data_IF_281197368976
#
_entry.id   IF_281197368976
#
_cell.length_a   1.000
_cell.length_b   1.000
_cell.length_c   1.000
_cell.angle_alpha   90.00
_cell.angle_beta   90.00
_cell.angle_gamma   90.00
#
_symmetry.space_group_name_H-M   'P 1'
#
loop_
_entity.id
_entity.type
_entity.pdbx_description
1 polymer ?
#
# COMPACT_ATOMS: atom_id res chain seq x y z
N UNK A 1 -2.81 21.37 17.69
CA UNK A 1 -2.92 21.89 19.12
C UNK A 1 -1.17 21.63 19.28
N UNK A 2 -0.78 22.57 20.05
CA UNK A 2 0.53 22.36 20.62
C UNK A 2 1.32 21.23 21.02
N UNK A 3 2.31 20.87 20.59
CA UNK A 3 3.01 19.53 22.14
C UNK A 3 2.84 19.83 23.09
N UNK A 4 2.34 19.49 24.19
CA UNK A 4 2.49 19.73 25.77
C UNK A 4 4.30 19.26 26.07
N UNK A 5 4.09 20.22 26.98
CA UNK A 5 5.43 19.87 28.00
C UNK A 5 4.90 18.81 29.40
N UNK A 6 5.18 17.50 29.43
CA UNK A 6 4.55 16.87 30.63
C UNK A 6 5.96 17.42 31.94
N UNK A 7 5.60 17.59 32.89
CA UNK A 7 6.63 17.90 34.19
C UNK A 7 6.41 17.27 35.35
N UNK A 8 5.09 16.30 35.42
CA UNK A 8 5.05 15.39 36.23
C UNK A 8 4.04 14.22 36.16
N UNK A 9 4.11 13.23 36.78
CA UNK A 9 3.14 12.22 37.11
C UNK A 9 2.11 12.71 36.73
N UNK A 10 1.38 13.39 37.76
CA UNK A 10 -0.16 14.05 37.60
C UNK A 10 -0.43 14.87 36.15
N UNK A 11 0.54 15.54 35.74
CA UNK A 11 0.57 15.84 33.93
C UNK A 11 0.62 14.40 33.10
N UNK A 12 1.16 13.65 33.19
CA UNK A 12 0.77 12.72 32.51
C UNK A 12 -0.19 12.05 32.54
N UNK A 13 -0.79 11.60 33.89
CA UNK A 13 -1.72 10.95 33.97
C UNK A 13 -3.30 11.77 33.66
N UNK A 14 -3.41 13.08 33.93
CA UNK A 14 -3.94 13.97 32.69
C UNK A 14 -4.34 13.78 31.62
N UNK A 15 -3.02 13.76 31.02
CA UNK A 15 -2.94 14.43 29.09
C UNK A 15 -3.56 12.93 28.86
N UNK A 16 -2.93 11.63 29.07
CA UNK A 16 -3.69 10.44 28.64
C UNK A 16 -4.73 10.56 29.22
N UNK A 17 -5.51 10.81 29.49
CA UNK A 17 -6.83 10.81 29.89
C UNK A 17 -7.67 11.85 29.46
N UNK A 18 -7.31 13.08 28.71
CA UNK A 18 -8.07 13.91 28.23
C UNK A 18 -7.70 13.69 26.99
N UNK A 19 -6.90 12.89 26.10
CA UNK A 19 -7.17 12.74 25.01
C UNK A 19 -7.41 10.83 24.55
N UNK A 20 -7.84 10.97 23.49
CA UNK A 20 -8.74 9.35 23.06
C UNK A 20 -6.99 8.27 22.53
N UNK A 21 -6.16 9.47 22.06
CA UNK A 21 -4.42 9.03 21.42
C UNK A 21 -3.51 9.65 21.92
N UNK A 22 -2.72 9.66 22.80
CA UNK A 22 -1.41 9.68 23.45
C UNK A 22 -0.40 9.59 22.73
N UNK A 23 0.92 10.26 22.02
CA UNK A 23 1.56 10.30 21.43
C UNK A 23 2.54 10.61 22.56
N UNK A 24 3.45 10.03 23.65
CA UNK A 24 4.46 10.78 24.61
C UNK A 24 5.91 10.15 24.31
N UNK A 25 6.49 11.62 24.01
CA UNK A 25 7.90 11.04 23.96
C UNK A 25 8.48 11.07 24.93
N UNK A 26 9.50 10.17 25.40
CA UNK A 26 10.39 10.14 26.83
C UNK A 26 11.46 10.68 26.40
N UNK A 27 11.87 11.74 26.27
CA UNK A 27 13.01 12.42 25.59
C UNK A 27 14.53 12.70 27.11
N UNK A 28 15.37 12.84 26.90
CA UNK A 28 16.50 13.27 27.23
C UNK A 28 17.29 14.77 26.57
N UNK A 29 17.55 15.73 27.30
CA UNK A 29 17.70 17.06 27.02
C UNK A 29 19.11 17.04 26.13
N UNK A 30 19.98 16.01 26.28
CA UNK A 30 21.26 16.02 25.66
C UNK A 30 21.40 14.93 24.31
N UNK A 31 20.10 14.45 23.95
CA UNK A 31 20.15 13.33 23.09
C UNK A 31 19.84 14.31 21.76
N UNK A 32 21.07 14.40 20.54
CA UNK A 32 20.68 14.47 19.84
C UNK A 32 19.49 13.98 18.63
N UNK A 33 19.50 12.31 18.87
CA UNK A 33 18.00 11.75 18.51
C UNK A 33 17.06 12.43 19.05
N UNK A 34 16.91 12.56 20.26
CA UNK A 34 15.31 13.36 20.45
C UNK A 34 15.36 14.02 20.09
N UNK A 35 16.31 15.49 19.38
CA UNK A 35 15.76 16.45 18.79
C UNK A 35 15.29 15.80 17.26
N UNK A 36 16.03 15.19 16.35
CA UNK A 36 15.25 14.38 15.29
C UNK A 36 13.78 13.82 15.63
N UNK A 37 13.54 13.31 16.79
CA UNK A 37 11.98 12.59 16.88
C UNK A 37 11.37 13.64 17.25
N UNK A 38 11.31 14.99 17.45
CA UNK A 38 10.55 15.91 17.84
C UNK A 38 10.64 16.67 16.93
N UNK A 39 11.35 16.40 15.73
CA UNK A 39 10.83 17.18 14.36
C UNK A 39 9.79 16.55 14.00
N UNK A 40 9.99 15.26 13.86
CA UNK A 40 8.93 14.31 13.45
C UNK A 40 7.89 14.32 14.05
N UNK A 41 7.58 14.80 15.32
CA UNK A 41 6.52 14.42 16.45
C UNK A 41 5.48 15.88 15.95
N UNK A 42 6.54 17.49 15.01
CA UNK A 42 5.88 18.42 15.38
C UNK A 42 5.03 17.91 13.70
N UNK A 43 5.93 17.74 13.09
CA UNK A 43 5.34 17.55 11.71
C UNK A 43 3.90 16.49 11.70
N UNK A 44 4.39 15.90 12.34
CA UNK A 44 3.20 14.57 12.58
C UNK A 44 1.78 15.00 13.55
N UNK A 45 1.99 16.13 14.05
CA UNK A 45 1.08 17.06 15.21
C UNK A 45 0.08 18.35 13.97
N UNK A 46 0.68 18.68 13.37
CA UNK A 46 0.64 19.68 12.24
C UNK A 46 -0.44 18.82 11.23
N UNK A 47 -0.43 17.60 10.75
CA UNK A 47 -0.83 17.11 10.33
C UNK A 47 -2.03 16.58 10.29
N UNK A 48 -2.11 15.86 12.09
CA UNK A 48 -3.16 15.87 12.68
C UNK A 48 -3.90 16.72 13.95
N UNK A 49 -4.04 17.83 13.63
CA UNK A 49 -4.58 19.46 13.95
C UNK A 49 -5.92 18.70 13.56
N UNK A 50 -6.37 18.12 12.33
CA UNK A 50 -7.93 17.88 12.05
C UNK A 50 -8.46 16.95 12.82
N UNK A 51 -7.69 16.30 14.03
CA UNK A 51 -7.72 14.65 14.54
C UNK A 51 -8.34 15.77 15.99
N UNK A 52 -9.73 15.86 16.46
CA UNK A 52 -9.65 16.46 17.69
C UNK A 52 -9.39 15.78 18.88
N UNK A 53 -8.95 14.24 18.86
CA UNK A 53 -8.91 13.30 20.18
C UNK A 53 -7.62 13.17 20.12
N UNK A 54 -6.68 12.80 18.93
CA UNK A 54 -5.41 13.22 19.42
C UNK A 54 -4.31 13.69 20.00
N UNK A 55 -3.32 13.45 21.12
CA UNK A 55 -2.62 14.39 21.34
C UNK A 55 -1.46 14.01 21.67
N UNK A 56 -0.35 14.97 21.30
CA UNK A 56 1.33 14.91 21.47
C UNK A 56 2.24 15.37 22.75
N UNK A 57 3.15 15.14 23.13
CA UNK A 57 3.29 15.58 24.23
C UNK A 57 5.02 14.76 24.38
N UNK A 58 5.59 15.63 25.26
CA UNK A 58 7.25 15.36 25.45
C UNK A 58 7.45 15.14 26.89
N UNK A 59 7.94 14.50 27.19
CA UNK A 59 8.04 14.26 28.86
C UNK A 59 10.22 13.94 29.16
N UNK A 60 10.82 14.55 30.17
CA UNK A 60 12.07 14.00 30.37
C UNK A 60 11.61 13.05 31.19
N UNK A 61 12.54 12.02 30.61
CA UNK A 61 12.92 10.69 31.24
C UNK A 61 13.11 10.22 32.29
N UNK A 62 14.50 11.07 32.61
CA UNK A 62 15.22 11.69 33.74
C UNK A 62 14.55 12.25 35.07
N UNK A 63 13.86 13.33 34.29
CA UNK A 63 12.89 14.32 34.89
C UNK A 63 12.20 13.67 35.70
N UNK A 64 11.66 13.06 35.21
CA UNK A 64 9.79 12.45 35.63
C UNK A 64 10.39 10.66 35.98
N UNK A 65 11.13 10.78 36.39
CA UNK A 65 11.96 9.19 36.51
C UNK A 65 10.65 8.08 37.29
N UNK A 66 9.56 8.61 38.10
CA UNK A 66 8.41 7.54 38.45
C UNK A 66 7.13 7.19 37.21
N UNK A 67 7.08 8.44 36.17
CA UNK A 67 6.83 7.64 35.09
C UNK A 67 7.42 6.61 33.79
N UNK A 68 8.70 7.38 34.04
CA UNK A 68 9.52 6.21 33.18
C UNK A 68 9.84 4.51 33.63
N UNK A 69 9.70 4.66 35.08
CA UNK A 69 10.10 2.87 35.98
C UNK A 69 8.34 2.88 35.59
N UNK A 70 7.46 3.38 35.39
CA UNK A 70 5.84 2.67 35.72
C UNK A 70 5.73 2.27 34.16
N UNK A 71 6.04 2.89 33.13
CA UNK A 71 6.03 2.36 31.23
C UNK A 71 7.27 1.62 31.32
N UNK A 72 8.00 1.35 32.06
CA UNK A 72 9.34 0.76 31.75
C UNK A 72 10.10 0.74 30.85
N UNK A 73 10.30 2.58 30.55
CA UNK A 73 11.77 2.92 29.70
C UNK A 73 12.72 2.67 29.91
N UNK A 74 13.54 2.23 29.33
CA UNK A 74 15.24 1.59 29.38
C UNK A 74 16.11 3.01 28.84
N UNK A 75 15.37 3.22 27.46
CA UNK A 75 16.50 4.78 27.45
C UNK A 75 15.52 5.55 26.12
N UNK A 76 16.29 6.66 25.95
CA UNK A 76 15.40 7.79 25.52
C UNK A 76 15.90 7.79 23.69
N UNK A 77 15.80 8.34 22.86
CA UNK A 77 13.90 8.64 22.73
C UNK A 77 13.73 7.10 22.86
N UNK A 78 12.15 7.07 23.45
CA UNK A 78 11.02 6.78 23.02
C UNK A 78 10.01 6.82 23.49
N UNK A 79 9.09 6.84 22.18
CA UNK A 79 7.38 7.55 21.97
C UNK A 79 6.92 6.16 22.41
N UNK A 80 5.80 6.13 23.19
CA UNK A 80 4.89 5.13 23.64
C UNK A 80 3.45 6.05 23.54
N UNK A 81 2.83 5.27 22.40
CA UNK A 81 1.24 5.28 22.15
C UNK A 81 0.25 4.90 23.66
N UNK A 82 -0.87 5.95 23.75
CA UNK A 82 -1.81 5.26 24.57
C UNK A 82 -3.11 5.60 24.17
N UNK A 83 -3.62 4.69 24.23
CA UNK A 83 -5.49 4.79 23.66
C UNK A 83 -6.53 4.34 24.60
N UNK A 84 -7.57 5.37 25.34
CA UNK A 84 -7.84 5.47 26.53
C UNK A 84 -6.78 5.58 27.39
N UNK A 85 -5.74 6.06 27.76
CA UNK A 85 -5.22 5.51 29.25
C UNK A 85 -3.69 4.56 29.13
N UNK A 86 -4.45 3.82 28.17
CA UNK A 86 -3.85 2.54 28.25
C UNK A 86 -2.77 2.16 27.16
N UNK A 87 -1.55 1.77 27.34
CA UNK A 87 -0.47 1.65 26.59
C UNK A 87 -0.83 0.33 24.97
N UNK A 88 -0.68 0.99 24.51
CA UNK A 88 -1.14 0.52 22.88
C UNK A 88 0.32 0.29 22.27
N UNK A 89 1.00 0.76 21.94
CA UNK A 89 2.45 0.67 21.35
C UNK A 89 3.68 1.41 22.16
N UNK A 90 4.72 1.35 21.26
CA UNK A 90 5.66 2.20 21.79
C UNK A 90 7.04 1.88 20.32
N UNK A 91 7.58 3.34 20.01
CA UNK A 91 8.83 3.09 19.87
C UNK A 91 10.01 3.58 20.14
N UNK A 92 11.16 2.70 19.55
CA UNK A 92 12.47 3.16 20.35
C UNK A 92 13.29 3.43 19.49
N UNK A 93 14.16 4.67 20.22
CA UNK A 93 14.86 4.96 19.37
C UNK A 93 14.17 5.80 18.24
N UNK A 94 15.05 6.23 17.20
CA UNK A 94 14.88 7.44 16.10
C UNK A 94 14.23 6.32 14.82
N UNK A 95 13.05 6.28 14.68
CA UNK A 95 12.53 5.69 13.23
C UNK A 95 11.02 6.10 12.98
N UNK A 96 11.35 7.10 12.39
CA UNK A 96 10.34 8.16 11.38
C UNK A 96 9.03 6.93 10.68
N UNK A 97 9.69 6.24 10.18
CA UNK A 97 8.19 5.31 9.67
C UNK A 97 7.72 4.57 10.72
N UNK A 98 8.15 3.89 11.63
CA UNK A 98 7.69 3.45 12.76
C UNK A 98 6.34 4.15 13.29
N UNK A 99 6.89 5.38 13.51
CA UNK A 99 5.94 6.14 14.52
C UNK A 99 4.65 6.81 13.41
N UNK A 100 5.51 6.88 11.84
CA UNK A 100 3.99 7.70 11.33
C UNK A 100 2.88 6.27 11.21
N UNK A 101 3.32 5.15 11.49
CA UNK A 101 2.87 3.96 10.83
C UNK A 101 2.06 3.86 11.89
N UNK A 102 2.69 3.96 12.99
CA UNK A 102 1.66 3.39 14.66
C UNK A 102 1.04 4.47 14.86
N UNK A 103 0.93 5.50 14.49
CA UNK A 103 0.28 6.55 14.57
C UNK A 103 -0.95 6.45 13.65
N UNK A 104 -1.04 6.18 12.25
CA UNK A 104 -1.95 5.92 11.61
C UNK A 104 -2.79 4.62 12.21
N UNK A 105 -2.00 3.41 12.01
CA UNK A 105 -2.97 2.09 13.31
C UNK A 105 -3.65 2.30 14.66
N UNK A 106 -3.32 3.36 15.45
CA UNK A 106 -3.43 3.73 16.33
C UNK A 106 -5.47 4.92 16.26
N UNK A 107 -4.95 5.73 15.37
CA UNK A 107 -5.61 6.56 15.22
C UNK A 107 -6.80 6.18 14.45
N UNK A 108 -6.62 5.18 13.44
CA UNK A 108 -7.59 4.55 12.57
C UNK A 108 -9.27 4.70 13.31
N UNK A 109 -9.50 4.25 14.33
CA UNK A 109 -11.29 4.19 15.84
C UNK A 109 -11.68 4.98 16.31
N UNK A 110 -10.51 6.75 16.06
CA UNK A 110 -10.48 7.65 16.43
C UNK A 110 -11.01 8.26 15.23
N UNK A 111 -10.93 8.76 14.49
CA UNK A 111 -11.59 9.42 13.22
C UNK A 111 -12.92 8.91 13.43
N UNK A 112 -13.60 8.47 14.13
CA UNK A 112 -14.67 7.91 14.06
C UNK A 112 -15.59 8.41 15.14
N UNK A 113 -14.71 9.81 15.61
CA UNK A 113 -16.15 10.32 16.76
C UNK A 113 -16.32 12.05 15.60
N UNK A 114 -17.78 12.04 15.85
CA UNK A 114 -18.14 13.13 15.30
C UNK A 114 -18.28 15.02 15.96
N UNK A 115 -17.53 15.40 15.44
CA UNK A 115 -17.46 16.92 16.10
C UNK A 115 -18.84 17.10 14.75
N UNK A 116 -20.39 17.64 15.97
CA UNK A 116 -21.43 18.29 15.47
C UNK A 116 -21.45 19.23 14.38
N UNK A 117 -22.10 18.53 13.16
CA UNK A 117 -22.68 19.43 12.53
C UNK A 117 -24.02 19.08 11.65
N UNK A 118 -24.85 19.40 11.59
CA UNK A 118 -26.66 18.54 11.24
C UNK A 118 -26.56 18.36 10.13
N UNK A 119 -28.00 17.04 9.86
CA UNK A 119 -27.66 16.21 9.34
C UNK A 119 -28.14 16.14 7.57
N UNK A 120 -27.18 15.28 6.58
CA UNK A 120 -27.46 14.89 5.62
C UNK A 120 -27.83 13.59 5.94
N UNK A 121 -28.10 12.95 5.13
CA UNK A 121 -28.01 11.08 5.58
C UNK A 121 -27.33 10.93 4.72
N UNK A 122 -26.06 10.98 4.92
CA UNK A 122 -24.65 10.21 3.89
C UNK A 122 -24.28 9.12 5.25
N UNK A 123 -23.93 8.04 4.98
CA UNK A 123 -23.24 6.66 5.34
C UNK A 123 -22.23 7.20 6.34
N UNK A 124 -22.25 6.84 7.31
CA UNK A 124 -21.30 7.03 8.80
C UNK A 124 -20.20 7.08 8.27
N UNK A 125 -18.72 7.63 7.97
CA UNK A 125 -17.75 7.66 7.25
C UNK A 125 -16.60 6.49 7.64
N UNK A 126 -17.00 6.15 8.59
CA UNK A 126 -15.87 5.12 9.20
C UNK A 126 -16.84 3.86 8.64
N UNK A 127 -17.92 3.34 8.37
CA UNK A 127 -19.08 2.87 7.75
C UNK A 127 -18.52 2.36 6.22
N UNK A 128 -18.21 3.36 5.79
CA UNK A 128 -18.25 3.54 4.23
C UNK A 128 -16.63 3.47 4.16
N UNK A 129 -15.72 3.49 4.97
CA UNK A 129 -14.05 2.90 4.81
C UNK A 129 -13.83 1.73 5.13
N UNK A 130 -14.44 1.46 6.18
CA UNK A 130 -14.61 0.23 6.56
C UNK A 130 -14.67 -1.01 5.07
N UNK A 131 -16.29 -0.76 4.67
CA UNK A 131 -16.70 -1.39 3.27
C UNK A 131 -15.10 -1.13 2.52
N UNK A 132 -15.12 -0.18 2.06
CA UNK A 132 -14.06 -0.09 1.34
C UNK A 132 -12.64 -0.61 0.93
N UNK A 133 -12.26 -0.96 2.48
CA UNK A 133 -10.89 -1.56 3.09
C UNK A 133 -11.14 -3.31 3.16
N UNK A 134 -12.44 -3.41 2.79
CA UNK A 134 -13.15 -4.99 3.53
C UNK A 134 -13.53 -5.19 2.01
N UNK A 135 -13.50 -4.46 0.99
CA UNK A 135 -14.13 -4.59 -0.31
C UNK A 135 -13.25 -5.73 -1.16
N UNK A 136 -11.76 -5.13 -1.18
CA UNK A 136 -11.06 -6.63 -1.58
C UNK A 136 -9.94 -6.51 -0.52
N UNK A 137 -9.33 -8.12 -0.95
CA UNK A 137 -8.63 -8.81 -0.09
C UNK A 137 -6.81 -8.05 -0.06
N UNK A 138 -6.66 -7.45 -1.12
CA UNK A 138 -5.55 -6.50 -1.09
C UNK A 138 -6.37 -5.28 -1.83
N UNK A 139 -6.15 -4.16 -0.58
CA UNK A 139 -6.57 -2.67 -1.21
C UNK A 139 -5.24 -1.31 -1.19
N UNK A 140 -5.59 -0.51 -2.49
CA UNK A 140 -4.53 -0.18 -2.56
C UNK A 140 -5.29 1.74 -2.11
N UNK A 141 -5.03 2.66 -1.50
CA UNK A 141 -5.46 3.66 -1.36
C UNK A 141 -4.33 4.53 -1.68
N UNK A 142 -4.49 5.44 -2.91
CA UNK A 142 -3.66 6.26 -3.54
C UNK A 142 -4.41 7.47 -4.52
N UNK A 143 -3.39 8.36 -4.72
CA UNK A 143 -3.26 9.44 -5.65
C UNK A 143 -3.93 9.30 -7.04
N UNK A 144 -5.01 9.25 -7.64
CA UNK A 144 -5.16 8.74 -8.73
C UNK A 144 -5.81 7.01 -8.91
N UNK A 145 -5.88 6.84 -10.28
CA UNK A 145 -6.17 5.70 -10.03
C UNK A 145 -4.56 4.31 -10.58
N UNK A 146 -4.77 3.18 -11.05
CA UNK A 146 -3.91 2.26 -11.62
C UNK A 146 -3.50 2.22 -12.12
N UNK A 147 -4.19 2.67 -13.29
CA UNK A 147 -3.94 3.13 -15.15
C UNK A 147 -3.47 4.40 -14.99
N UNK A 148 -3.97 5.70 -14.25
CA UNK A 148 -3.63 6.70 -14.25
C UNK A 148 -3.12 7.36 -13.14
N UNK A 149 -2.17 7.09 -12.31
CA UNK A 149 -1.57 7.71 -10.69
C UNK A 149 -1.41 8.87 -11.24
N UNK A 150 -1.76 9.54 -9.80
CA UNK A 150 -1.42 11.30 -9.88
C UNK A 150 -0.27 11.67 -9.54
N UNK A 151 0.20 10.88 -8.36
CA UNK A 151 1.73 10.71 -8.00
C UNK A 151 2.78 9.78 -7.72
N UNK A 152 3.62 10.06 -7.84
CA UNK A 152 5.40 9.43 -7.91
C UNK A 152 5.39 8.43 -6.62
N UNK A 153 4.54 8.39 -5.79
CA UNK A 153 4.79 7.00 -5.14
C UNK A 153 3.51 6.23 -5.23
N UNK A 154 2.42 6.92 -5.43
CA UNK A 154 1.18 6.05 -6.04
C UNK A 154 1.89 5.34 -7.19
N UNK A 155 2.53 5.76 -8.36
CA UNK A 155 2.83 5.36 -9.70
C UNK A 155 4.03 3.96 -9.35
N UNK A 156 4.65 4.43 -8.42
CA UNK A 156 5.68 3.16 -7.97
C UNK A 156 5.04 2.19 -7.43
N UNK A 157 4.01 2.30 -6.03
CA UNK A 157 3.40 1.38 -5.79
C UNK A 157 2.52 0.07 -6.68
N UNK A 158 1.87 0.69 -7.46
CA UNK A 158 1.14 0.05 -8.73
C UNK A 158 1.78 -0.75 -9.09
N UNK A 159 3.53 -0.51 -9.69
CA UNK A 159 4.07 -1.08 -10.48
C UNK A 159 4.91 -1.98 -9.59
N UNK A 160 5.16 -2.08 -8.57
CA UNK A 160 5.26 -3.17 -7.66
C UNK A 160 4.39 -4.05 -7.69
N UNK A 161 3.38 -3.64 -6.94
CA UNK A 161 2.11 -4.81 -6.90
C UNK A 161 1.67 -5.49 -8.42
N UNK A 162 1.82 -4.87 -9.79
CA UNK A 162 1.73 -5.52 -11.11
C UNK A 162 2.98 -6.52 -11.50
N UNK A 163 4.29 -5.90 -11.23
CA UNK A 163 5.71 -6.51 -11.28
C UNK A 163 5.32 -8.34 -10.23
N UNK A 164 4.57 -8.36 -9.47
CA UNK A 164 4.87 -9.26 -8.65
C UNK A 164 2.92 -10.00 -9.06
N UNK A 165 2.57 -9.74 -10.09
CA UNK A 165 1.13 -10.31 -10.56
C UNK A 165 -0.07 -10.11 -9.58
N UNK A 166 0.04 -9.41 -8.08
CA UNK A 166 -0.84 -8.85 -7.31
C UNK A 166 -2.14 -8.31 -7.93
N UNK A 167 -3.27 -9.05 -7.42
CA UNK A 167 -5.03 -8.91 -7.44
C UNK A 167 -4.97 -7.86 -6.49
N UNK A 168 -5.48 -6.46 -7.22
CA UNK A 168 -5.55 -5.25 -5.73
C UNK A 168 -6.86 -4.75 -6.25
N UNK A 169 -7.94 -4.14 -5.20
CA UNK A 169 -8.40 -2.92 -5.51
C UNK A 169 -8.12 -1.62 -4.80
N UNK A 170 -8.48 -0.36 -5.76
CA UNK A 170 -7.66 0.63 -5.84
C UNK A 170 -9.03 1.85 -5.05
N UNK A 171 -8.43 2.81 -4.51
CA UNK A 171 -9.16 3.43 -4.26
C UNK A 171 -8.84 5.60 -4.23
N UNK A 172 -9.22 6.00 -5.20
CA UNK A 172 -8.43 6.97 -5.35
C UNK A 172 -8.90 8.49 -3.88
N UNK A 173 -7.82 8.84 -3.58
CA UNK A 173 -8.44 9.49 -2.13
C UNK A 173 -8.45 11.10 -3.05
N UNK A 174 -8.30 11.79 -4.37
CA UNK A 174 -8.42 12.37 -4.57
C UNK A 174 -9.78 12.83 -5.33
N UNK A 175 -10.60 11.76 -5.13
CA UNK A 175 -12.13 11.60 -5.69
C UNK A 175 -13.15 12.64 -4.72
N UNK A 176 -12.76 12.48 -3.43
CA UNK A 176 -13.54 12.64 -2.10
C UNK A 176 -12.12 13.59 -1.16
N UNK A 177 -12.26 14.27 -1.16
CA UNK A 177 -11.21 15.44 -1.09
C UNK A 177 -11.37 15.85 0.42
N UNK A 178 -12.98 16.11 1.18
CA UNK A 178 -13.02 16.82 2.42
C UNK A 178 -12.71 15.25 3.37
N UNK A 179 -12.73 13.82 2.69
CA UNK A 179 -13.61 13.18 4.00
C UNK A 179 -12.25 12.08 3.96
N UNK A 180 -11.02 12.14 3.71
CA UNK A 180 -10.07 11.10 3.60
C UNK A 180 -8.34 11.83 3.46
N UNK A 181 -8.96 13.28 3.92
CA UNK A 181 -7.57 14.21 3.83
C UNK A 181 -6.74 14.19 5.37
N UNK A 182 -7.57 13.57 6.13
CA UNK A 182 -6.64 13.73 7.64
C UNK A 182 -5.54 12.64 8.04
N UNK A 183 -5.52 12.05 6.90
CA UNK A 183 -4.15 10.72 7.02
C UNK A 183 -2.91 11.27 6.57
N UNK A 184 -2.15 10.80 6.90
CA UNK A 184 -0.74 11.30 7.30
C UNK A 184 0.54 10.96 5.87
N UNK A 185 -0.38 10.24 5.15
CA UNK A 185 0.18 10.29 3.84
C UNK A 185 0.01 9.14 2.78
N UNK A 186 -0.25 9.08 1.47
CA UNK A 186 -0.18 7.99 0.73
C UNK A 186 0.52 7.87 -0.34
N UNK A 187 1.05 6.71 -0.93
CA UNK A 187 -0.23 5.38 -0.67
C UNK A 187 -0.26 4.48 0.13
N UNK A 188 -0.90 4.03 0.49
CA UNK A 188 -1.82 3.07 1.65
C UNK A 188 -1.70 1.52 1.32
N UNK A 189 -1.48 0.85 1.40
CA UNK A 189 -1.95 -0.84 1.20
C UNK A 189 -2.21 -1.28 2.27
N UNK A 190 -3.61 -2.24 2.05
CA UNK A 190 -4.41 -3.11 3.12
C UNK A 190 -4.43 -4.36 2.85
N UNK A 191 -3.79 -5.22 3.51
CA UNK A 191 -4.23 -6.75 3.72
C UNK A 191 -5.01 -6.89 3.94
N UNK A 192 -5.96 -8.02 3.67
CA UNK A 192 -7.62 -8.78 4.82
C UNK A 192 -8.00 -7.80 5.85
N UNK A 193 -8.11 -6.47 5.68
CA UNK A 193 -8.46 -5.60 6.28
C UNK A 193 -7.73 -4.90 7.07
N UNK A 194 -6.59 -5.19 7.08
CA UNK A 194 -5.03 -4.15 7.98
C UNK A 194 -4.49 -3.82 7.50
N UNK A 195 -3.62 -2.13 7.69
CA UNK A 195 -2.94 -2.21 7.36
C UNK A 195 -1.44 -2.34 7.24
N UNK A 196 -0.73 -2.45 5.79
CA UNK A 196 0.45 -3.16 5.74
C UNK A 196 1.56 -1.82 5.68
N UNK A 197 1.08 -1.05 4.69
CA UNK A 197 2.03 0.33 5.03
C UNK A 197 1.80 1.41 3.79
N UNK A 198 3.22 2.25 3.52
CA UNK A 198 2.92 3.17 2.54
C UNK A 198 4.14 2.35 2.04
N UNK A 199 4.37 3.07 0.70
CA UNK A 199 5.50 2.62 -0.21
C UNK A 199 7.01 2.04 -0.05
N UNK A 200 7.13 2.30 0.90
CA UNK A 200 8.89 2.07 1.85
C UNK A 200 8.44 0.72 2.44
N UNK A 201 7.47 0.79 3.00
CA UNK A 201 7.58 -0.41 3.79
C UNK A 201 6.99 -1.35 2.90
N UNK A 202 5.89 -1.39 2.11
CA UNK A 202 5.83 -2.51 0.84
C UNK A 202 6.67 -2.84 0.50
N UNK A 203 7.61 -2.09 -0.13
CA UNK A 203 9.13 -2.26 -0.97
C UNK A 203 9.84 -2.98 -0.14
N UNK A 204 10.11 -2.95 1.41
CA UNK A 204 10.63 -4.28 1.92
C UNK A 204 10.00 -5.58 2.17
N UNK A 205 8.47 -5.86 2.68
CA UNK A 205 7.65 -6.39 2.67
C UNK A 205 7.58 -7.75 1.04
N UNK A 206 7.57 -6.56 0.38
CA UNK A 206 7.59 -7.58 -0.93
C UNK A 206 9.04 -8.18 -1.44
N UNK A 207 10.02 -8.00 -0.34
CA UNK A 207 11.32 -9.07 -0.70
C UNK A 207 11.29 -10.07 -0.26
N UNK A 208 10.34 -10.85 0.73
CA UNK A 208 9.83 -11.97 1.12
C UNK A 208 8.91 -12.63 1.07
N UNK A 209 9.36 -13.80 -0.22
CA UNK A 209 8.71 -14.43 -0.86
C UNK A 209 7.40 -15.20 0.23
N UNK A 210 7.24 -14.85 1.19
CA UNK A 210 6.44 -15.73 2.45
C UNK A 210 5.36 -14.83 2.21
N UNK A 211 5.52 -13.74 2.14
CA UNK A 211 4.62 -12.60 1.88
C UNK A 211 4.14 -12.15 0.49
N UNK A 212 4.75 -12.21 -0.17
CA UNK A 212 4.62 -12.25 -1.75
C UNK A 212 3.36 -13.38 -1.98
N UNK A 213 3.81 -14.76 -1.59
CA UNK A 213 2.70 -15.94 -1.53
C UNK A 213 1.44 -15.97 -1.13
N UNK A 214 1.05 -14.64 -0.19
CA UNK A 214 -0.17 -14.64 0.73
C UNK A 214 -0.65 -13.89 -0.19
N UNK A 215 -0.31 -13.12 -1.00
CA UNK A 215 -0.93 -11.60 -1.49
C UNK A 215 -2.19 -13.09 -2.70
N UNK A 216 -3.09 -11.99 -2.50
CA UNK A 216 -4.20 -12.04 -4.10
C UNK A 216 -3.40 -12.32 -5.24
N UNK A 217 -3.58 -13.25 -6.22
CA UNK A 217 -2.95 -13.31 -7.63
C UNK A 217 -4.16 -13.14 -8.45
N UNK A 218 -3.31 -11.89 -9.84
CA UNK A 218 -4.40 -11.97 -10.50
C UNK A 218 -4.30 -13.46 -11.38
N UNK A 219 -5.99 -13.62 -11.64
CA UNK A 219 -5.91 -15.11 -12.17
C UNK A 219 -5.22 -14.21 -13.37
N UNK A 220 -4.77 -15.61 -13.93
CA UNK A 220 -3.72 -15.19 -14.97
C UNK A 220 -5.06 -15.49 -16.10
N UNK A 221 -5.16 -14.12 -16.65
CA UNK A 221 -6.09 -14.03 -17.89
C UNK A 221 -5.85 -15.31 -18.48
N UNK A 222 -7.47 -15.56 -18.61
CA UNK A 222 -7.36 -16.87 -19.35
C UNK A 222 -7.19 -16.97 -20.74
N UNK A 223 -7.04 -15.81 -21.43
CA UNK A 223 -6.09 -15.56 -22.44
C UNK A 223 -4.62 -16.13 -22.46
N UNK A 224 -3.83 -14.84 -21.63
CA UNK A 224 -2.31 -15.84 -21.26
C UNK A 224 -2.14 -17.07 -20.74
N UNK A 225 -2.93 -17.36 -20.09
CA UNK A 225 -2.67 -19.13 -19.92
C UNK A 225 -2.88 -20.13 -20.87
N UNK A 226 -4.18 -19.31 -21.45
CA UNK A 226 -4.53 -20.01 -22.97
C UNK A 226 -3.64 -20.32 -24.08
N UNK A 227 -2.94 -18.41 -24.39
CA UNK A 227 -1.68 -18.57 -25.60
C UNK A 227 -0.44 -19.10 -24.56
N UNK A 228 -0.23 -19.09 -23.70
CA UNK A 228 1.16 -19.86 -22.99
C UNK A 228 1.03 -21.21 -23.12
N UNK A 229 -0.69 -21.84 -23.33
CA UNK A 229 -0.57 -23.37 -23.61
C UNK A 229 -0.58 -23.70 -25.44
N UNK A 230 -1.41 -22.29 -25.90
CA UNK A 230 -0.95 -22.80 -27.59
C UNK A 230 0.55 -22.78 -27.88
N UNK A 231 1.03 -21.28 -27.42
CA UNK A 231 2.58 -21.39 -27.65
C UNK A 231 3.68 -22.53 -27.15
N UNK A 232 3.05 -23.14 -26.40
CA UNK A 232 3.71 -24.62 -25.57
C UNK A 232 3.54 -25.73 -26.37
N UNK A 233 2.71 -25.70 -26.99
CA UNK A 233 2.05 -27.02 -27.28
C UNK A 233 2.47 -28.03 -28.49
N UNK A 234 3.41 -27.17 -28.80
CA UNK A 234 4.21 -28.28 -30.29
C UNK A 234 5.41 -27.35 -29.95
N UNK A 235 6.78 -28.04 -29.74
CA UNK A 235 8.37 -27.35 -30.19
C UNK A 235 8.51 -26.27 -31.26
N UNK A 236 7.81 -26.44 -32.20
CA UNK A 236 7.82 -25.03 -32.94
C UNK A 236 6.10 -24.89 -33.43
N UNK A 237 5.92 -24.09 -32.84
CA UNK A 237 4.39 -23.67 -33.06
C UNK A 237 4.61 -22.39 -34.21
N UNK A 238 3.76 -22.30 -34.94
CA UNK A 238 3.47 -21.34 -36.28
C UNK A 238 2.22 -20.77 -36.12
N UNK A 239 2.04 -19.69 -35.19
CA UNK A 239 0.75 -18.53 -35.33
C UNK A 239 0.66 -17.87 -37.01
N UNK A 240 -0.74 -18.50 -37.81
CA UNK A 240 -0.59 -17.69 -39.13
C UNK A 240 -1.88 -17.66 -39.34
N UNK A 241 -2.30 -16.85 -40.59
CA UNK A 241 -3.27 -16.79 -41.15
C UNK A 241 -3.82 -17.72 -42.33
N UNK A 242 -4.74 -18.63 -41.56
CA UNK A 242 -5.09 -20.13 -42.13
C UNK A 242 -4.67 -20.59 -41.96
N UNK A 243 -4.53 -22.00 -42.72
CA UNK A 243 -3.58 -23.22 -41.75
C UNK A 243 -2.76 -24.14 -42.76
N UNK A 244 -2.08 -25.15 -42.52
CA UNK A 244 -0.80 -25.88 -43.29
C UNK A 244 -1.62 -26.13 -44.45
N UNK A 245 -2.62 -26.50 -44.61
CA UNK A 245 -3.41 -27.15 -46.18
C UNK A 245 -4.13 -25.49 -47.07
N UNK A 246 -4.42 -24.87 -46.13
CA UNK A 246 -5.28 -23.29 -46.75
C UNK A 246 -4.74 -21.99 -46.00
N UNK A 247 -3.48 -21.71 -46.61
CA UNK A 247 -2.87 -20.10 -46.20
C UNK A 247 -3.38 -19.10 -46.85
N UNK A 248 -3.95 -17.81 -45.76
CA UNK A 248 -4.99 -17.31 -46.25
C UNK A 248 -3.79 -15.88 -46.15
N UNK A 249 -2.98 -16.28 -46.51
CA UNK A 249 -1.91 -14.55 -46.55
C UNK A 249 -0.74 -15.40 -47.42
N UNK A 250 0.10 -14.56 -48.17
CA UNK A 250 1.12 -14.62 -48.92
C UNK A 250 2.10 -14.77 -47.78
N UNK A 251 2.74 -14.54 -47.07
CA UNK A 251 3.60 -14.37 -45.80
C UNK A 251 3.63 -16.13 -45.36
N UNK A 252 1.92 -16.26 -44.95
CA UNK A 252 1.67 -17.44 -44.38
C UNK A 252 2.20 -18.89 -45.29
N UNK A 253 2.08 -18.64 -46.68
CA UNK A 253 2.80 -19.23 -48.07
C UNK A 253 3.82 -19.85 -47.98
N UNK A 254 4.67 -18.43 -47.95
CA UNK A 254 6.08 -18.69 -47.86
C UNK A 254 6.34 -19.54 -46.87
N UNK A 255 6.09 -19.22 -45.16
CA UNK A 255 6.60 -19.75 -44.21
C UNK A 255 6.40 -21.32 -44.42
N UNK A 256 5.16 -21.61 -44.91
CA UNK A 256 4.62 -22.87 -44.79
C UNK A 256 6.01 -23.46 -46.06
N UNK A 257 5.95 -23.34 -47.74
CA UNK A 257 6.80 -23.46 -48.03
C UNK A 257 8.54 -23.82 -47.65
N UNK A 258 9.13 -23.35 -46.93
CA UNK A 258 10.41 -22.96 -46.07
C UNK A 258 10.46 -24.42 -45.27
N UNK A 259 9.18 -24.84 -44.37
CA UNK A 259 9.56 -25.45 -43.27
C UNK A 259 8.77 -26.54 -43.53
N UNK A 260 8.13 -26.74 -44.67
CA UNK A 260 7.84 -28.15 -45.77
C UNK A 260 9.26 -28.44 -46.26
N UNK A 261 9.60 -27.89 -47.26
CA UNK A 261 10.90 -27.71 -47.87
C UNK A 261 12.24 -28.45 -46.52
N UNK A 262 12.51 -27.82 -45.44
CA UNK A 262 13.01 -28.38 -44.54
C UNK A 262 13.00 -29.69 -43.78
N UNK A 263 11.43 -30.63 -44.03
CA UNK A 263 10.71 -30.84 -43.40
C UNK A 263 10.91 -30.87 -41.79
N UNK A 264 10.60 -29.77 -41.08
CA UNK A 264 10.47 -29.56 -39.90
C UNK A 264 8.86 -30.01 -39.39
N UNK A 265 9.32 -30.22 -38.12
CA UNK A 265 8.35 -30.86 -37.39
C UNK A 265 7.59 -29.61 -36.60
N UNK A 266 6.31 -29.33 -36.96
CA UNK A 266 5.88 -27.83 -36.59
C UNK A 266 4.01 -28.04 -36.85
N UNK A 267 3.78 -27.51 -35.71
CA UNK A 267 2.14 -27.20 -35.30
C UNK A 267 1.90 -25.68 -35.90
N UNK A 268 0.07 -25.64 -36.54
CA UNK A 268 0.18 -24.49 -37.12
C UNK A 268 -1.21 -24.25 -36.12
N UNK A 269 -1.21 -22.67 -36.27
CA UNK A 269 -2.62 -22.32 -35.48
C UNK A 269 -3.17 -21.03 -35.92
N UNK A 270 -4.53 -21.12 -36.63
CA UNK A 270 -5.08 -20.02 -37.37
C UNK A 270 -5.77 -19.21 -36.38
N UNK A 271 -4.57 -17.61 -36.66
CA UNK A 271 -5.32 -16.63 -35.94
C UNK A 271 -6.11 -15.34 -36.38
N UNK A 272 -6.44 -16.36 -37.71
CA UNK A 272 -8.12 -15.41 -38.04
C UNK A 272 -9.21 -16.67 -37.35
N UNK A 273 -9.07 -17.94 -36.73
CA UNK A 273 -10.68 -18.25 -35.90
C UNK A 273 -10.40 -17.37 -34.63
N UNK A 274 -9.35 -16.83 -33.88
CA UNK A 274 -9.71 -16.43 -32.23
C UNK A 274 -8.75 -15.09 -32.58
N UNK A 275 -10.03 -13.81 -32.86
CA UNK A 275 -9.31 -12.52 -32.64
C UNK A 275 -8.58 -12.30 -31.11
N UNK A 276 -9.04 -13.16 -30.33
CA UNK A 276 -8.54 -12.54 -28.82
C UNK A 276 -6.90 -12.93 -29.21
N UNK A 277 -7.11 -14.46 -29.35
CA UNK A 277 -5.42 -14.86 -29.17
C UNK A 277 -4.60 -14.22 -30.27
N UNK A 278 -5.00 -13.57 -31.53
CA UNK A 278 -4.18 -12.73 -32.47
C UNK A 278 -4.14 -11.35 -31.61
N UNK A 279 -4.66 -10.86 -31.17
CA UNK A 279 -4.41 -9.51 -30.55
C UNK A 279 -3.73 -9.60 -29.24
N UNK A 280 -3.66 -10.73 -27.99
CA UNK A 280 -2.76 -11.11 -27.18
C UNK A 280 -1.61 -11.15 -27.91
N UNK A 281 -1.21 -12.02 -29.21
CA UNK A 281 -0.28 -12.15 -29.34
C UNK A 281 1.16 -11.21 -29.85
N UNK A 282 -0.12 -10.09 -30.50
CA UNK A 282 0.59 -9.05 -31.01
C UNK A 282 1.18 -8.07 -29.77
N UNK A 283 0.37 -7.96 -28.86
CA UNK A 283 0.62 -7.30 -27.49
C UNK A 283 1.72 -7.74 -26.71
N UNK A 284 1.91 -9.52 -26.97
CA UNK A 284 3.33 -9.78 -26.47
C UNK A 284 4.84 -9.72 -27.14
N UNK A 285 4.67 -9.07 -28.22
CA UNK A 285 5.58 -9.31 -28.91
C UNK A 285 5.91 -7.37 -28.94
N UNK A 286 5.32 -6.42 -28.45
CA UNK A 286 5.41 -5.15 -28.30
C UNK A 286 6.06 -4.96 -26.85
N UNK A 287 6.34 -5.89 -25.81
CA UNK A 287 6.49 -5.62 -24.76
C UNK A 287 7.96 -6.09 -24.96
N UNK A 288 8.43 -7.51 -25.49
CA UNK A 288 9.81 -7.71 -25.86
C UNK A 288 10.39 -7.00 -26.99
N UNK A 289 9.94 -5.93 -27.44
CA UNK A 289 10.97 -4.84 -27.91
C UNK A 289 11.13 -3.54 -27.97
N UNK A 290 10.83 -3.12 -26.48
CA UNK A 290 11.38 -1.86 -25.48
C UNK A 290 12.39 -1.29 -25.73
N UNK A 291 12.84 -0.48 -26.78
CA UNK A 291 14.55 -0.57 -26.70
C UNK A 291 14.60 0.24 -25.20
N UNK A 292 15.46 -0.30 -24.44
CA UNK A 292 16.36 -0.11 -23.79
C UNK A 292 17.37 1.05 -23.67
#
# INVERSE_FOLDING_TARGET
>A
MAISQLTSASDFKKFISEHRLSLVHFYAPWAASCEQVNKVLKDLEEDAKSIPSVGFAFIDAEGVAEVSAMHSIAAAPTVVYFKDGKEVDRVNGYKPSELEMKLTKHSFDIATTPLISQPKPKEDLNTRLKKLIESHRLMLFMKGSPDNPKCGFSKQTVALLNEIGAKFGSFDILSDEETYSNWPTYPQLYLDGELIGGLDVIREELKDADFVAKLPKKEENDLNARLKKLINKHKLMLFMKGDRHEPQCGFSRQIIQLLDGVKADYETFDILQDEEVRQGLKASYDFSHSPN
#
